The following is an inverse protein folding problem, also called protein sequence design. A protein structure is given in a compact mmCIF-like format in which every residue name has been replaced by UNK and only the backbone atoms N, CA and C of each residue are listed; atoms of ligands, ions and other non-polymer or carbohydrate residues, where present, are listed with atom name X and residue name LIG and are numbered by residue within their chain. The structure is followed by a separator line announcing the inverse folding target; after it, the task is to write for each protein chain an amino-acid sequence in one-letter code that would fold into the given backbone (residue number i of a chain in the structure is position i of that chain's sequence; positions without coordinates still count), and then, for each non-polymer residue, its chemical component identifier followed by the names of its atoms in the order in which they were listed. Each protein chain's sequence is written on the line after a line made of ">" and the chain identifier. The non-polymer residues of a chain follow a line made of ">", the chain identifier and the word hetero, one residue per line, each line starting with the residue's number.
data_IF_307356769950
#
_entry.id   IF_307356769950
#
_cell.length_a   1.000
_cell.length_b   1.000
_cell.length_c   1.000
_cell.angle_alpha   90.00
_cell.angle_beta   90.00
_cell.angle_gamma   90.00
#
_symmetry.space_group_name_H-M   'P 1'
#
loop_
_entity.id
_entity.type
_entity.pdbx_description
1 polymer ?
#
# COMPACT_ATOMS: atom_id res chain seq x y z
N UNK A 1 -24.65 -80.95 42.94
CA UNK A 1 -25.24 -79.71 43.10
C UNK A 1 -24.42 -78.47 43.41
N UNK A 2 -23.71 -78.02 42.90
CA UNK A 2 -23.17 -76.57 43.51
C UNK A 2 -22.73 -75.86 42.28
N UNK A 3 -23.46 -74.72 41.31
CA UNK A 3 -23.21 -74.09 40.45
C UNK A 3 -22.18 -73.30 40.39
N UNK A 4 -20.57 -73.21 40.14
CA UNK A 4 -20.02 -71.96 40.26
C UNK A 4 -20.11 -70.63 39.01
N UNK A 5 -20.70 -69.81 39.37
CA UNK A 5 -20.90 -68.64 38.04
C UNK A 5 -19.26 -68.10 38.08
N UNK A 6 -18.61 -67.78 37.08
CA UNK A 6 -17.40 -67.14 36.34
C UNK A 6 -17.93 -65.74 36.18
N UNK A 7 -17.74 -64.70 36.52
CA UNK A 7 -17.66 -63.20 36.25
C UNK A 7 -16.08 -63.26 35.43
N UNK A 8 -16.47 -62.82 34.06
CA UNK A 8 -15.98 -62.43 33.03
C UNK A 8 -15.46 -60.82 32.73
N UNK A 9 -14.72 -60.22 33.60
CA UNK A 9 -14.80 -58.36 33.61
C UNK A 9 -14.15 -58.26 32.24
N UNK A 10 -14.08 -57.78 31.36
CA UNK A 10 -13.87 -57.26 30.12
C UNK A 10 -13.38 -56.05 30.67
N UNK A 11 -11.98 -55.56 30.29
CA UNK A 11 -11.63 -54.50 30.56
C UNK A 11 -11.70 -53.46 29.31
N UNK A 12 -12.52 -52.93 28.91
CA UNK A 12 -12.65 -52.08 27.67
C UNK A 12 -11.35 -51.19 27.97
N UNK A 13 -10.49 -51.59 27.24
CA UNK A 13 -9.54 -50.47 26.28
C UNK A 13 -10.21 -49.37 25.76
N UNK A 14 -10.35 -48.06 26.15
CA UNK A 14 -10.78 -47.11 25.10
C UNK A 14 -9.00 -46.45 24.72
N UNK A 15 -9.08 -46.41 23.29
CA UNK A 15 -7.94 -46.17 22.89
C UNK A 15 -8.36 -45.14 22.39
N UNK A 16 -7.88 -43.65 23.12
CA UNK A 16 -7.85 -42.21 22.69
C UNK A 16 -7.16 -42.43 21.43
N UNK A 17 -7.77 -42.35 20.31
CA UNK A 17 -7.07 -42.23 19.01
C UNK A 17 -6.58 -40.73 19.41
N UNK A 18 -5.55 -40.11 19.11
CA UNK A 18 -4.89 -38.86 19.01
C UNK A 18 -5.08 -38.83 17.69
N UNK A 19 -5.93 -38.06 17.05
CA UNK A 19 -6.08 -37.32 15.32
C UNK A 19 -4.93 -36.50 15.84
N UNK A 20 -3.49 -36.68 14.95
CA UNK A 20 -2.91 -35.34 14.50
C UNK A 20 -3.51 -34.18 14.46
N UNK A 21 -3.08 -33.52 15.68
CA UNK A 21 -3.62 -31.89 14.86
C UNK A 21 -3.09 -31.10 13.75
N UNK A 22 -3.74 -31.43 12.46
CA UNK A 22 -3.65 -31.12 11.18
C UNK A 22 -3.03 -29.44 11.71
N UNK A 23 -1.40 -29.55 11.31
CA UNK A 23 -1.11 -28.26 11.55
C UNK A 23 -1.97 -27.13 10.32
N UNK A 24 -2.44 -26.25 10.90
CA UNK A 24 -3.36 -25.49 9.78
C UNK A 24 -2.50 -24.64 9.03
N UNK A 25 -2.73 -25.44 7.39
CA UNK A 25 -1.49 -24.77 6.59
C UNK A 25 -1.44 -22.96 6.98
N UNK A 26 0.04 -22.28 7.81
CA UNK A 26 -0.06 -21.01 7.52
C UNK A 26 -0.30 -20.24 6.48
N UNK A 27 -1.24 -20.28 4.92
CA UNK A 27 -0.73 -19.95 3.90
C UNK A 27 -1.85 -17.80 4.06
N UNK A 28 -1.25 -17.11 3.51
CA UNK A 28 -1.63 -16.33 3.30
C UNK A 28 -1.53 -15.16 2.24
N UNK A 29 -2.57 -14.74 1.55
CA UNK A 29 -2.51 -14.82 -0.15
C UNK A 29 -2.82 -12.76 0.28
N UNK A 30 -1.62 -12.05 0.03
CA UNK A 30 -1.94 -10.90 0.08
C UNK A 30 -1.73 -10.16 -1.28
N UNK A 31 -2.37 -9.11 -1.87
CA UNK A 31 -2.56 -8.17 -2.82
C UNK A 31 -1.47 -6.77 -2.70
N UNK A 32 -1.04 -6.07 -4.00
CA UNK A 32 -0.25 -4.89 -3.73
C UNK A 32 -0.43 -4.37 -5.23
N UNK A 33 -0.24 -3.13 -5.26
CA UNK A 33 -0.50 -2.02 -6.73
C UNK A 33 0.96 -2.30 -6.64
N UNK A 34 1.28 -2.15 -8.22
CA UNK A 34 2.79 -2.24 -8.53
C UNK A 34 3.66 -0.66 -8.41
N UNK A 35 2.63 0.05 -8.04
CA UNK A 35 3.53 1.81 -7.29
C UNK A 35 4.48 1.75 -5.89
N UNK A 36 5.45 2.42 -6.24
CA UNK A 36 6.78 2.73 -5.54
C UNK A 36 5.79 2.49 -3.89
N UNK A 37 5.43 3.46 -3.57
CA UNK A 37 4.75 3.27 -2.20
C UNK A 37 4.34 2.32 -1.33
N UNK A 38 3.37 1.27 -2.47
CA UNK A 38 2.92 0.27 -1.94
C UNK A 38 4.03 -1.25 -1.63
N UNK A 39 4.84 -0.81 -2.55
CA UNK A 39 6.08 -2.03 -2.54
C UNK A 39 6.75 -2.52 -1.31
N UNK A 40 7.44 -1.49 -1.34
CA UNK A 40 8.25 -1.60 0.36
C UNK A 40 7.27 -2.18 1.49
N UNK A 41 6.04 -1.63 1.71
CA UNK A 41 5.49 -1.85 2.73
C UNK A 41 4.69 -3.03 2.47
N UNK A 42 4.56 -3.88 1.33
CA UNK A 42 4.03 -5.03 1.46
C UNK A 42 5.20 -6.15 1.48
N UNK A 43 6.53 -5.42 0.65
CA UNK A 43 7.41 -7.36 0.76
C UNK A 43 7.82 -6.55 2.34
N UNK A 44 8.19 -5.73 3.09
CA UNK A 44 8.41 -5.90 4.62
C UNK A 44 7.11 -6.91 5.33
N UNK A 45 6.23 -6.39 5.21
CA UNK A 45 4.90 -7.40 6.03
C UNK A 45 5.34 -8.77 5.42
N UNK A 46 5.24 -9.12 4.32
CA UNK A 46 5.51 -10.85 3.89
C UNK A 46 6.97 -10.95 4.08
N UNK A 47 8.11 -9.90 4.72
CA UNK A 47 9.03 -10.81 5.17
C UNK A 47 8.67 -11.41 6.67
N UNK A 48 8.05 -10.71 7.09
CA UNK A 48 7.69 -10.51 8.79
C UNK A 48 6.85 -11.68 8.57
N UNK A 49 6.03 -11.83 8.00
CA UNK A 49 4.99 -13.13 8.34
C UNK A 49 6.00 -14.46 7.81
N UNK A 50 6.91 -14.69 6.96
CA UNK A 50 7.20 -15.77 6.13
C UNK A 50 8.74 -15.92 7.49
N UNK A 51 9.14 -14.76 8.23
CA UNK A 51 9.81 -15.24 9.42
C UNK A 51 9.23 -15.79 10.51
N UNK A 52 8.06 -15.43 10.71
CA UNK A 52 7.23 -16.74 11.56
C UNK A 52 6.34 -17.61 10.90
N UNK A 53 6.92 -18.25 10.11
CA UNK A 53 6.94 -19.64 9.30
C UNK A 53 5.56 -19.36 8.53
N UNK A 54 4.79 -18.92 8.02
CA UNK A 54 3.67 -18.30 7.04
C UNK A 54 4.36 -18.79 5.38
N UNK A 55 3.63 -19.37 4.64
CA UNK A 55 3.84 -19.44 3.34
C UNK A 55 3.13 -17.90 2.46
N UNK A 56 4.03 -17.13 2.67
CA UNK A 56 2.68 -15.69 1.50
C UNK A 56 3.37 -15.76 0.26
N UNK A 57 1.87 -15.48 -0.45
CA UNK A 57 1.70 -15.53 -2.28
C UNK A 57 1.54 -13.51 -2.42
N UNK A 58 2.12 -13.05 -3.49
CA UNK A 58 2.24 -11.87 -3.69
C UNK A 58 1.48 -11.45 -4.95
N UNK A 59 0.26 -10.87 -4.87
CA UNK A 59 -0.22 -10.80 -6.39
C UNK A 59 -0.55 -9.52 -6.90
N UNK A 60 0.65 -8.98 -7.52
CA UNK A 60 0.48 -7.66 -8.17
C UNK A 60 -1.03 -6.78 -8.81
N UNK A 61 -1.21 -6.14 -8.90
CA UNK A 61 -2.37 -5.47 -9.72
C UNK A 61 -2.25 -4.08 -10.53
N UNK A 62 -2.90 -3.98 -11.22
CA UNK A 62 -2.36 -2.40 -12.19
C UNK A 62 -3.00 -1.83 -11.28
N UNK A 63 -4.70 -1.75 -10.74
CA UNK A 63 -5.34 -0.71 -10.65
C UNK A 63 -6.03 -1.22 -9.22
N UNK A 64 -6.48 0.17 -8.64
CA UNK A 64 -7.60 -0.33 -7.21
C UNK A 64 -8.52 -1.15 -7.81
N UNK A 65 -9.30 -0.94 -8.49
CA UNK A 65 -10.99 -1.89 -8.76
C UNK A 65 -10.64 -3.38 -9.28
N UNK A 66 -9.27 -3.38 -9.91
CA UNK A 66 -9.36 -5.13 -9.80
C UNK A 66 -8.89 -5.97 -8.88
N UNK A 67 -7.83 -5.14 -7.92
CA UNK A 67 -7.09 -4.84 -6.61
C UNK A 67 -8.45 -5.70 -5.48
N UNK A 68 -9.44 -4.53 -5.52
CA UNK A 68 -10.56 -4.67 -4.94
C UNK A 68 -11.64 -5.82 -5.19
N UNK A 69 -12.14 -5.74 -6.26
CA UNK A 69 -12.44 -7.30 -7.03
C UNK A 69 -11.91 -8.40 -6.25
N UNK A 70 -10.51 -8.84 -6.70
CA UNK A 70 -9.83 -9.84 -6.32
C UNK A 70 -10.22 -9.80 -4.63
N UNK A 71 -9.37 -9.20 -3.76
CA UNK A 71 -10.14 -9.11 -2.20
C UNK A 71 -11.62 -9.39 -1.74
N UNK A 72 -12.39 -8.80 -2.73
CA UNK A 72 -14.01 -9.34 -1.71
C UNK A 72 -14.77 -10.70 -2.94
N UNK A 73 -13.42 -11.13 -3.72
CA UNK A 73 -13.95 -12.60 -4.30
C UNK A 73 -13.19 -13.44 -3.15
N UNK A 74 -12.02 -13.25 -2.90
CA UNK A 74 -11.22 -14.63 -1.86
C UNK A 74 -10.25 -14.53 -2.91
N UNK A 75 -9.94 -14.42 -3.89
CA UNK A 75 -8.63 -14.53 -4.94
C UNK A 75 -7.23 -14.29 -3.89
N UNK A 76 -7.58 -12.83 -3.44
CA UNK A 76 -6.42 -12.55 -2.18
C UNK A 76 -7.25 -12.55 -0.73
N UNK A 77 -6.37 -12.55 0.49
CA UNK A 77 -6.83 -12.48 1.64
C UNK A 77 -6.85 -11.10 2.50
N UNK A 78 -5.84 -10.37 1.97
CA UNK A 78 -5.26 -9.12 2.65
C UNK A 78 -4.98 -7.86 1.17
N UNK A 79 -5.32 -6.95 1.22
CA UNK A 79 -4.24 -5.40 0.62
C UNK A 79 -3.91 -4.65 1.28
N UNK A 80 -2.70 -4.25 0.96
CA UNK A 80 -2.61 -2.65 0.84
C UNK A 80 -3.52 -1.46 0.55
N UNK A 81 -3.33 -0.64 1.14
CA UNK A 81 -4.50 -0.16 0.43
C UNK A 81 -4.75 1.79 1.39
N UNK A 82 -4.97 2.58 0.79
CA UNK A 82 -5.48 4.13 0.72
C UNK A 82 -6.62 4.52 0.88
N UNK A 83 -7.36 4.19 2.07
CA UNK A 83 -8.77 3.92 2.27
C UNK A 83 -9.19 5.29 2.66
N UNK A 84 -8.21 6.09 2.87
CA UNK A 84 -8.78 7.78 3.51
C UNK A 84 -8.79 8.65 2.19
N UNK A 85 -8.26 8.01 1.40
CA UNK A 85 -7.87 8.96 0.16
C UNK A 85 -8.09 8.31 -1.40
N UNK A 86 -7.03 7.29 -1.99
CA UNK A 86 -6.57 7.21 -3.34
C UNK A 86 -7.73 6.31 -3.55
N UNK A 87 -7.77 5.15 -2.68
CA UNK A 87 -8.56 4.06 -2.62
C UNK A 87 -10.21 4.67 -2.00
N UNK A 88 -10.84 5.36 -1.74
CA UNK A 88 -11.67 5.76 -0.87
C UNK A 88 -13.16 4.97 -1.45
N UNK A 89 -13.33 5.26 -2.87
CA UNK A 89 -14.51 5.35 -3.23
C UNK A 89 -14.73 3.65 -3.34
N UNK A 90 -13.59 2.89 -3.71
CA UNK A 90 -13.45 1.30 -3.83
C UNK A 90 -13.94 0.70 -2.06
N UNK A 91 -13.60 1.74 -0.98
CA UNK A 91 -13.29 0.90 0.05
C UNK A 91 -14.96 1.29 0.35
N UNK A 92 -15.41 2.52 0.29
CA UNK A 92 -16.74 2.91 0.67
C UNK A 92 -17.84 2.21 -0.07
N UNK A 93 -17.60 1.40 -1.30
CA UNK A 93 -18.54 0.57 -2.23
C UNK A 93 -18.36 -0.97 -1.37
N UNK A 94 -17.30 -0.95 -0.60
CA UNK A 94 -17.25 -2.79 -0.73
C UNK A 94 -16.60 -3.00 0.95
N UNK A 95 -16.94 -1.90 1.96
CA UNK A 95 -16.67 -1.79 3.74
C UNK A 95 -17.41 -2.76 4.76
N UNK A 96 -18.74 -3.20 3.85
CA UNK A 96 -19.86 -4.17 4.53
C UNK A 96 -18.82 -5.42 4.39
N UNK A 97 -18.46 -5.55 3.88
CA UNK A 97 -17.76 -7.33 3.26
C UNK A 97 -15.86 -7.44 3.63
N UNK A 98 -15.54 -6.06 3.91
CA UNK A 98 -13.84 -6.25 4.29
C UNK A 98 -13.76 -5.63 5.74
N UNK A 99 -12.76 -5.65 5.96
CA UNK A 99 -12.70 -5.07 7.69
C UNK A 99 -10.85 -4.36 7.34
N UNK A 100 -10.90 -3.57 8.21
CA UNK A 100 -9.55 -2.70 8.50
C UNK A 100 -8.99 -3.48 9.51
N UNK A 101 -7.66 -3.74 9.45
CA UNK A 101 -6.51 -4.71 9.72
C UNK A 101 -6.42 -3.76 10.72
N UNK A 102 -4.78 -2.85 10.55
CA UNK A 102 -3.90 -1.92 11.56
C UNK A 102 -3.73 -0.61 10.04
N UNK A 103 -3.34 0.66 10.77
CA UNK A 103 -2.58 0.97 9.95
C UNK A 103 -1.09 0.54 9.63
N UNK A 104 -0.22 0.93 8.58
CA UNK A 104 0.87 0.58 8.14
C UNK A 104 1.83 1.27 7.86
N UNK A 105 1.45 2.69 7.92
CA UNK A 105 2.66 3.82 7.41
C UNK A 105 1.68 5.22 7.28
N UNK A 106 1.98 6.41 7.52
CA UNK A 106 1.33 7.96 6.97
C UNK A 106 1.86 8.75 6.94
N UNK A 107 1.12 9.71 6.19
CA UNK A 107 2.35 10.50 5.29
C UNK A 107 2.12 10.35 3.64
N UNK A 108 1.05 9.53 3.25
CA UNK A 108 0.81 9.94 1.87
C UNK A 108 0.36 11.42 1.76
N UNK A 109 1.01 12.24 0.77
CA UNK A 109 0.46 13.90 0.27
C UNK A 109 0.66 13.62 -1.17
N UNK A 110 -0.65 13.63 -1.44
CA UNK A 110 -0.38 13.63 -2.77
C UNK A 110 -1.24 15.51 -3.38
N UNK A 111 -0.71 16.27 -4.73
CA UNK A 111 -1.10 17.34 -5.07
C UNK A 111 -0.30 17.58 -6.59
N UNK A 112 -0.66 18.69 -6.68
CA UNK A 112 0.32 19.12 -8.10
C UNK A 112 1.74 19.82 -8.06
N UNK A 113 2.17 19.07 -8.31
CA UNK A 113 3.61 19.73 -8.10
C UNK A 113 4.25 20.42 -9.07
N UNK A 114 5.41 20.98 -9.34
CA UNK A 114 6.34 21.79 -9.97
C UNK A 114 7.74 21.63 -9.74
N UNK A 115 8.62 21.40 -10.30
CA UNK A 115 10.38 21.73 -10.38
C UNK A 115 10.44 23.03 -9.31
N UNK A 116 11.59 22.87 -8.48
CA UNK A 116 11.94 24.20 -7.80
C UNK A 116 12.53 25.44 -8.95
N UNK A 117 12.62 25.47 -9.75
CA UNK A 117 13.00 26.51 -10.36
C UNK A 117 12.14 27.12 -11.36
N UNK A 118 10.88 26.40 -11.17
CA UNK A 118 9.02 27.46 -11.40
C UNK A 118 9.18 28.46 -10.55
N UNK A 119 8.76 29.48 -11.04
CA UNK A 119 8.94 30.46 -10.36
C UNK A 119 7.02 30.79 -9.21
N UNK A 120 6.91 29.84 -9.44
CA UNK A 120 4.76 30.06 -8.74
C UNK A 120 4.61 29.31 -7.79
N UNK A 121 4.57 29.49 -6.66
CA UNK A 121 4.07 28.46 -5.70
C UNK A 121 2.73 28.50 -5.29
N UNK A 122 2.14 28.59 -5.91
CA UNK A 122 0.75 28.26 -5.47
C UNK A 122 -0.38 27.80 -7.14
N UNK A 123 -1.09 27.20 -6.92
CA UNK A 123 -2.23 26.41 -7.56
C UNK A 123 -3.03 27.83 -8.48
N UNK A 124 -3.75 28.70 -7.86
CA UNK A 124 -3.82 29.80 -8.34
C UNK A 124 -3.23 30.46 -9.08
N UNK A 125 -2.08 30.63 -9.19
CA UNK A 125 -1.33 30.99 -9.71
C UNK A 125 -1.38 30.60 -11.50
N UNK A 126 -1.67 29.25 -11.89
CA UNK A 126 -1.47 28.46 -12.68
C UNK A 126 -1.82 28.91 -13.78
N UNK A 127 -2.90 29.89 -13.96
CA UNK A 127 -3.74 30.46 -15.10
C UNK A 127 -3.09 31.27 -15.85
N UNK A 128 -2.32 32.50 -15.13
CA UNK A 128 -1.55 33.48 -15.63
C UNK A 128 -0.17 33.15 -15.87
N UNK A 129 0.12 31.76 -15.91
CA UNK A 129 1.25 31.08 -16.46
C UNK A 129 1.05 29.76 -17.49
N UNK A 130 -0.35 29.80 -17.36
CA UNK A 130 -0.36 28.75 -18.56
C UNK A 130 0.16 28.40 -19.83
N UNK A 131 0.12 29.13 -20.41
CA UNK A 131 1.39 29.19 -21.38
C UNK A 131 2.67 28.49 -21.21
N UNK A 132 3.42 29.18 -20.46
CA UNK A 132 4.46 28.35 -19.97
C UNK A 132 4.61 26.95 -19.27
N UNK A 133 3.20 26.30 -18.89
CA UNK A 133 3.20 24.88 -18.73
C UNK A 133 2.65 23.70 -20.46
N UNK A 134 2.53 25.27 -21.36
CA UNK A 134 1.83 24.23 -22.68
C UNK A 134 0.38 24.16 -22.53
N UNK A 135 -0.28 24.74 -21.55
CA UNK A 135 -1.66 24.55 -21.14
C UNK A 135 -1.91 23.32 -20.58
N UNK A 136 -1.23 22.78 -19.63
CA UNK A 136 -1.56 21.14 -19.53
C UNK A 136 -1.01 20.80 -17.96
N UNK A 137 -1.59 20.00 -17.14
CA UNK A 137 -1.14 19.65 -15.99
C UNK A 137 -0.85 17.68 -16.62
N UNK A 138 -0.01 17.17 -16.15
CA UNK A 138 0.63 16.10 -16.52
C UNK A 138 -0.07 15.05 -15.55
N UNK A 139 -0.82 14.35 -15.69
CA UNK A 139 -1.21 13.24 -14.69
C UNK A 139 -1.15 11.63 -14.94
N UNK A 140 -1.31 10.69 -14.29
CA UNK A 140 -1.45 9.66 -14.44
C UNK A 140 -1.94 8.58 -14.60
N UNK A 141 -2.36 7.40 -14.33
CA UNK A 141 -3.66 6.41 -14.71
C UNK A 141 -4.93 6.88 -14.25
N UNK A 142 -6.24 7.15 -14.88
CA UNK A 142 -7.06 7.24 -14.54
C UNK A 142 -7.57 6.41 -13.66
N UNK A 143 -8.61 7.07 -12.22
CA UNK A 143 -9.37 6.21 -11.96
C UNK A 143 -8.71 6.14 -10.09
N UNK A 144 -7.44 6.82 -10.22
CA UNK A 144 -6.98 6.72 -8.90
C UNK A 144 -7.62 8.66 -8.16
N UNK A 145 -7.29 8.55 -6.42
CA UNK A 145 -7.99 9.98 -5.87
C UNK A 145 -7.06 10.79 -6.37
N UNK A 146 -6.15 10.73 -7.01
CA UNK A 146 -5.46 12.17 -7.36
C UNK A 146 -5.50 12.59 -8.75
N UNK A 147 -6.08 11.69 -9.17
CA UNK A 147 -6.71 11.99 -11.12
C UNK A 147 -8.18 12.61 -10.43
N UNK A 148 -8.39 12.28 -9.99
CA UNK A 148 -9.78 13.12 -8.96
C UNK A 148 -9.99 14.18 -8.42
N UNK A 149 -8.82 14.33 -7.68
CA UNK A 149 -8.97 15.67 -6.62
C UNK A 149 -8.00 16.91 -7.76
N UNK A 150 -7.43 16.44 -9.01
CA UNK A 150 -6.36 17.28 -9.76
C UNK A 150 -7.54 18.01 -10.48
N UNK A 151 -8.12 16.83 -11.03
CA UNK A 151 -9.76 17.37 -12.01
C UNK A 151 -10.10 18.33 -11.26
N UNK A 152 -10.53 17.57 -9.81
CA UNK A 152 -11.30 18.69 -9.14
C UNK A 152 -10.90 20.45 -8.36
N UNK A 153 -9.40 20.15 -8.87
CA UNK A 153 -8.68 21.22 -8.98
C UNK A 153 -9.01 22.47 -10.06
N UNK A 154 -8.71 21.34 -11.31
CA UNK A 154 -9.06 22.17 -12.11
C UNK A 154 -10.38 22.89 -12.38
N UNK A 155 -11.21 22.47 -11.84
CA UNK A 155 -12.76 23.19 -12.13
C UNK A 155 -12.98 23.56 -10.77
N UNK A 156 -12.09 23.56 -9.55
CA UNK A 156 -12.45 24.37 -8.64
C UNK A 156 -11.45 25.76 -8.63
N UNK A 157 -10.70 25.48 -8.77
CA UNK A 157 -9.74 26.78 -9.69
C UNK A 157 -9.84 27.43 -10.66
N UNK A 158 -11.10 27.01 -11.40
CA UNK A 158 -11.12 27.74 -12.74
C UNK A 158 -9.78 27.67 -13.80
N UNK A 159 -9.35 26.47 -13.34
CA UNK A 159 -7.86 26.24 -14.49
C UNK A 159 -8.17 26.36 -16.21
N UNK A 160 -7.32 26.62 -17.12
CA UNK A 160 -7.34 26.87 -18.18
C UNK A 160 -6.42 26.00 -18.80
N UNK A 161 -6.06 24.94 -17.70
CA UNK A 161 -4.74 24.08 -18.31
C UNK A 161 -5.59 22.72 -17.99
N UNK A 162 -5.37 22.03 -19.27
CA UNK A 162 -5.78 20.38 -19.34
C UNK A 162 -5.00 19.53 -18.32
N UNK A 163 -5.73 18.56 -17.80
CA UNK A 163 -5.40 17.34 -16.78
C UNK A 163 -5.55 16.36 -17.87
N UNK A 164 -4.10 16.00 -18.22
CA UNK A 164 -3.85 15.22 -19.24
C UNK A 164 -3.93 13.92 -18.61
N UNK A 165 -4.78 13.12 -18.77
CA UNK A 165 -4.74 11.45 -18.23
C UNK A 165 -3.27 10.76 -19.15
N UNK A 166 -3.01 9.98 -18.05
CA UNK A 166 -1.92 9.06 -18.81
C UNK A 166 -1.28 7.89 -17.91
N UNK A 167 -0.14 7.48 -17.82
CA UNK A 167 0.66 6.63 -17.49
C UNK A 167 1.75 7.54 -16.34
N UNK A 168 1.66 6.58 -14.82
CA UNK A 168 3.37 7.08 -14.08
C UNK A 168 4.22 7.27 -15.40
N UNK A 169 4.40 6.35 -15.69
CA UNK A 169 6.03 5.78 -16.37
C UNK A 169 5.88 7.46 -17.61
N UNK A 170 4.64 7.86 -18.45
CA UNK A 170 4.92 8.45 -19.06
C UNK A 170 4.62 9.97 -18.47
N UNK A 171 4.08 10.12 -17.43
CA UNK A 171 4.05 11.58 -16.36
C UNK A 171 5.80 11.42 -16.00
N UNK A 172 6.28 10.45 -15.62
CA UNK A 172 7.72 10.59 -15.14
C UNK A 172 8.73 11.01 -16.27
N UNK A 173 8.10 10.30 -17.61
CA UNK A 173 8.95 10.97 -18.54
C UNK A 173 8.82 12.34 -19.16
N UNK A 174 7.84 12.85 -19.06
CA UNK A 174 7.45 13.98 -19.66
C UNK A 174 8.26 15.05 -18.60
N UNK A 175 8.05 14.83 -17.19
CA UNK A 175 8.52 15.42 -16.37
C UNK A 175 10.31 15.53 -16.02
N UNK A 176 11.14 14.18 -16.61
CA UNK A 176 11.99 14.03 -16.47
C UNK A 176 12.84 15.18 -18.03
N UNK A 177 11.83 14.59 -19.26
CA UNK A 177 12.11 15.89 -20.27
C UNK A 177 12.33 17.22 -20.02
N UNK A 178 11.02 17.69 -19.53
CA UNK A 178 11.20 19.43 -19.10
C UNK A 178 12.02 19.46 -17.87
N UNK A 179 12.37 18.65 -17.00
CA UNK A 179 13.45 19.03 -16.21
C UNK A 179 15.03 19.42 -16.77
N UNK A 180 14.98 18.15 -17.82
CA UNK A 180 16.38 18.30 -18.55
C UNK A 180 16.76 19.51 -19.66
N UNK A 181 15.26 20.05 -19.40
CA UNK A 181 15.42 21.05 -20.33
C UNK A 181 15.22 22.37 -20.03
N UNK A 182 14.49 22.52 -18.49
CA UNK A 182 14.48 23.35 -17.61
C UNK A 182 13.32 24.36 -18.16
N UNK A 183 12.36 23.68 -18.95
CA UNK A 183 11.44 24.46 -18.95
C UNK A 183 10.03 23.83 -17.95
N UNK A 184 9.35 24.61 -18.15
CA UNK A 184 8.15 24.66 -16.46
C UNK A 184 7.26 23.67 -17.22
N UNK A 185 6.88 22.77 -15.96
CA UNK A 185 5.89 21.56 -16.30
C UNK A 185 4.98 21.51 -14.99
N UNK A 186 4.00 21.22 -15.01
CA UNK A 186 2.77 20.73 -13.63
C UNK A 186 2.39 19.58 -14.08
N UNK A 187 2.67 18.58 -12.36
CA UNK A 187 2.54 17.35 -12.56
C UNK A 187 1.02 16.89 -11.20
N UNK A 188 0.37 16.19 -11.58
CA UNK A 188 0.05 15.37 -10.24
C UNK A 188 0.90 14.45 -9.98
N UNK A 189 1.33 14.12 -8.73
CA UNK A 189 2.10 13.28 -7.83
C UNK A 189 1.97 13.09 -6.25
N UNK A 190 2.86 12.56 -5.81
CA UNK A 190 2.38 11.60 -4.86
C UNK A 190 3.65 11.84 -3.36
N UNK A 191 3.67 11.99 -2.31
CA UNK A 191 4.75 11.31 -1.55
C UNK A 191 4.51 10.24 -0.72
N UNK A 192 5.51 8.92 -0.66
CA UNK A 192 6.56 9.39 -0.77
C UNK A 192 6.68 8.62 -2.23
N UNK A 193 7.53 9.49 -3.08
CA UNK A 193 8.37 9.18 -4.05
C UNK A 193 9.68 9.40 -4.21
N UNK A 194 10.55 8.91 -4.99
CA UNK A 194 12.29 8.92 -5.28
C UNK A 194 12.19 10.37 -5.88
N UNK A 195 10.82 10.60 -7.01
CA UNK A 195 10.99 11.69 -8.25
C UNK A 195 10.84 12.81 -7.56
N UNK A 196 11.05 13.31 -5.63
CA UNK A 196 10.81 14.34 -5.21
C UNK A 196 12.61 14.44 -5.14
N UNK A 197 13.62 13.28 -4.70
CA UNK A 197 14.45 13.83 -5.02
C UNK A 197 15.27 13.91 -6.11
N UNK A 198 14.96 13.25 -7.01
CA UNK A 198 15.35 12.94 -8.50
C UNK A 198 15.54 14.39 -9.12
N UNK A 199 14.24 15.10 -9.36
CA UNK A 199 14.12 16.29 -10.18
C UNK A 199 14.11 17.56 -9.53
N UNK A 200 13.95 17.50 -8.09
CA UNK A 200 14.03 18.62 -6.93
C UNK A 200 12.70 19.36 -7.59
N UNK A 201 12.02 18.71 -6.72
CA UNK A 201 10.19 19.26 -6.84
C UNK A 201 9.32 20.15 -5.84
N UNK A 202 8.41 20.95 -5.63
CA UNK A 202 7.98 21.54 -5.02
C UNK A 202 6.39 21.24 -5.61
N UNK A 203 5.65 20.75 -4.43
CA UNK A 203 4.28 21.00 -4.10
C UNK A 203 3.74 22.32 -4.46
N UNK A 204 2.41 22.83 -5.07
CA UNK A 204 2.05 24.00 -4.98
C UNK A 204 1.17 24.08 -3.83
N UNK A 205 1.31 25.18 -3.21
CA UNK A 205 0.00 25.29 -2.28
C UNK A 205 -1.46 25.39 -2.81
N UNK A 206 -2.17 24.86 -1.79
CA UNK A 206 -3.42 24.64 -2.03
C UNK A 206 -4.43 25.21 -0.98
N UNK A 207 -4.69 26.58 -1.20
CA UNK A 207 -5.10 27.61 -0.73
C UNK A 207 -7.12 26.98 -0.58
N UNK A 208 -7.70 26.58 -1.30
CA UNK A 208 -8.94 25.93 -1.30
C UNK A 208 -8.91 24.87 -0.80
N UNK A 209 -7.95 24.04 -0.23
CA UNK A 209 -7.97 22.91 0.48
C UNK A 209 -8.38 21.86 -0.30
N UNK A 210 -8.52 21.56 -1.85
CA UNK A 210 -8.68 20.57 -2.82
C UNK A 210 -8.56 19.56 -2.90
N UNK A 211 -6.76 19.63 -2.45
CA UNK A 211 -6.06 18.06 -1.97
C UNK A 211 -6.50 17.68 -0.11
N UNK A 212 -6.80 16.72 -0.29
CA UNK A 212 -6.75 16.01 1.28
C UNK A 212 -5.53 16.66 2.06
N UNK A 213 -5.25 16.42 3.39
CA UNK A 213 -4.24 16.53 4.40
C UNK A 213 -3.12 15.37 4.33
N UNK A 214 -2.05 14.67 4.72
CA UNK A 214 -1.64 13.66 4.50
C UNK A 214 -1.99 12.64 5.34
N UNK A 215 -2.52 11.09 4.52
CA UNK A 215 -3.45 10.47 5.11
C UNK A 215 -2.33 8.99 5.26
N UNK A 216 -3.02 7.61 5.42
CA UNK A 216 -2.72 6.84 5.95
C UNK A 216 -2.49 5.45 4.61
N UNK A 217 -1.58 4.40 5.27
CA UNK A 217 -1.95 3.10 4.22
C UNK A 217 -2.32 2.58 5.32
N UNK A 218 -2.92 1.33 4.91
CA UNK A 218 -3.68 0.69 5.50
C UNK A 218 -3.58 -0.67 5.20
N UNK A 219 -3.52 -1.65 6.29
CA UNK A 219 -3.87 -3.14 5.60
C UNK A 219 -5.36 -3.26 5.82
N UNK A 220 -5.99 -3.90 4.71
CA UNK A 220 -7.39 -4.09 4.88
C UNK A 220 -7.57 -5.79 4.39
N UNK A 221 -8.32 -6.23 5.21
CA UNK A 221 -8.67 -8.05 4.89
C UNK A 221 -10.36 -8.32 4.44
N UNK A 222 -10.41 -9.06 4.22
CA UNK A 222 -12.16 -9.60 3.90
C UNK A 222 -12.45 -9.72 5.16
N UNK A 223 -14.00 -9.68 5.63
CA UNK A 223 -14.36 -8.98 6.65
C UNK A 223 -14.36 -11.14 7.44
N UNK A 224 -13.99 -10.83 8.50
CA UNK A 224 -13.58 -12.02 9.19
C UNK A 224 -12.08 -12.72 8.96
N UNK A 225 -11.28 -12.07 8.01
CA UNK A 225 -10.00 -12.52 8.49
C UNK A 225 -9.28 -12.39 9.94
N UNK A 226 -8.97 -11.49 10.23
CA UNK A 226 -8.49 -11.25 11.66
C UNK A 226 -8.99 -12.20 12.84
N UNK A 227 -10.22 -12.64 12.89
CA UNK A 227 -10.72 -14.01 13.49
C UNK A 227 -10.42 -15.24 13.44
N UNK A 228 -10.48 -14.97 12.06
CA UNK A 228 -9.74 -16.50 11.41
C UNK A 228 -8.42 -17.12 11.34
N UNK A 229 -7.40 -15.43 11.49
CA UNK A 229 -6.62 -15.53 11.74
C UNK A 229 -5.69 -14.71 12.46
N UNK A 230 -5.71 -15.31 14.26
CA UNK A 230 -5.54 -13.77 14.97
C UNK A 230 -3.69 -13.73 14.69
N UNK A 231 -2.88 -14.86 15.05
CA UNK A 231 -1.86 -14.48 15.36
C UNK A 231 -1.12 -13.50 13.70
N UNK A 232 -1.45 -14.15 12.40
CA UNK A 232 -1.40 -13.58 11.29
C UNK A 232 -1.53 -11.75 11.31
N UNK A 233 -2.99 -11.57 12.12
CA UNK A 233 -3.43 -10.12 12.00
C UNK A 233 -2.35 -9.93 13.33
N UNK A 234 -2.31 -10.36 14.31
CA UNK A 234 -1.07 -9.44 15.43
C UNK A 234 0.81 -9.20 14.57
N UNK A 235 0.51 -10.07 13.84
CA UNK A 235 2.09 -9.94 12.92
C UNK A 235 1.53 -8.63 11.96
N UNK A 236 0.73 -8.73 11.28
CA UNK A 236 0.32 -7.47 10.32
C UNK A 236 0.20 -6.23 11.11
N UNK A 237 -0.21 -6.66 11.88
CA UNK A 237 -0.74 -5.05 12.73
C UNK A 237 0.82 -4.92 13.60
N UNK A 238 1.62 -4.91 14.03
CA UNK A 238 2.88 -4.62 14.23
C UNK A 238 3.82 -3.89 13.74
N UNK A 239 3.55 -4.46 11.82
CA UNK A 239 3.97 -3.62 11.09
C UNK A 239 4.16 -2.33 10.68
N UNK A 240 5.03 -1.27 10.82
CA UNK A 240 4.71 0.17 10.98
C UNK A 240 5.77 0.62 9.63
N UNK A 241 5.73 1.10 8.63
CA UNK A 241 7.18 1.99 8.00
C UNK A 241 6.72 3.25 8.07
N UNK A 242 7.72 3.78 8.05
CA UNK A 242 7.65 5.24 7.82
C UNK A 242 8.13 5.52 6.52
N UNK A 243 7.73 6.68 6.17
CA UNK A 243 7.66 7.34 4.14
C UNK A 243 9.06 7.53 4.27
N UNK A 244 9.63 8.05 5.22
CA UNK A 244 11.46 7.76 4.78
C UNK A 244 11.65 6.96 4.12
N UNK A 245 11.81 5.34 5.16
CA UNK A 245 12.24 4.42 4.57
C UNK A 245 11.43 3.43 3.78
N UNK A 246 10.32 3.95 3.26
CA UNK A 246 9.48 3.74 1.85
C UNK A 246 10.59 4.47 0.82
N UNK A 247 10.67 5.49 1.33
CA UNK A 247 11.61 6.32 -0.05
C UNK A 247 12.90 5.69 -0.02
N UNK A 248 13.78 5.61 0.95
CA UNK A 248 15.45 5.30 0.86
C UNK A 248 15.32 3.88 -0.08
N UNK A 249 14.47 2.65 0.39
CA UNK A 249 14.04 1.51 -0.15
C UNK A 249 14.15 1.90 -1.63
N UNK A 250 13.14 3.19 -1.95
CA UNK A 250 12.85 3.12 -3.68
C UNK A 250 14.08 3.82 -4.11
N UNK A 251 15.19 4.22 -3.48
CA UNK A 251 16.08 5.23 -3.90
C UNK A 251 17.43 4.30 -4.35
N UNK A 252 17.22 2.81 -3.49
CA UNK A 252 18.37 2.24 -3.88
C UNK A 252 17.74 1.27 -4.93
N UNK A 253 16.37 1.27 -5.03
CA UNK A 253 16.08 0.39 -6.68
C UNK A 253 16.26 1.25 -7.21
N UNK A 254 16.74 2.08 -7.11
CA UNK A 254 17.06 3.77 -8.70
C UNK A 254 18.28 3.70 -8.44
N UNK A 255 19.05 3.32 -8.16
CA UNK A 255 20.17 3.25 -7.61
C UNK A 255 20.77 1.88 -8.52
N UNK A 256 19.83 0.74 -8.81
CA UNK A 256 20.34 -0.54 -9.42
C UNK A 256 19.86 -1.76 -8.60
N UNK A 257 19.43 -1.69 -7.25
CA UNK A 257 19.23 -2.79 -6.49
C UNK A 257 17.90 -3.12 -7.23
N UNK A 258 17.79 -4.42 -6.91
CA UNK A 258 16.32 -5.02 -7.41
C UNK A 258 15.48 -4.57 -6.13
N UNK A 259 14.46 -4.76 -6.09
CA UNK A 259 13.34 -4.54 -4.95
C UNK A 259 13.26 -5.32 -3.89
N UNK A 260 13.36 -6.96 -4.08
CA UNK A 260 14.11 -7.76 -2.99
C UNK A 260 15.19 -7.40 -2.10
N UNK A 261 16.42 -6.96 -2.86
CA UNK A 261 17.66 -7.10 -2.61
C UNK A 261 17.29 -5.30 -1.21
N UNK A 262 16.98 -4.64 -1.55
CA UNK A 262 17.22 -3.25 -0.91
C UNK A 262 15.73 -3.45 -0.04
N UNK A 263 14.84 -4.55 0.17
CA UNK A 263 13.98 -4.86 1.15
C UNK A 263 15.06 -5.02 2.65
N UNK A 264 15.89 -6.72 1.51
CA UNK A 264 16.37 -7.20 2.52
C UNK A 264 17.41 -6.72 3.41
N UNK A 265 18.22 -5.42 2.57
CA UNK A 265 19.19 -5.02 3.07
C UNK A 265 18.28 -4.03 4.57
N UNK A 266 16.96 -3.14 4.15
CA UNK A 266 16.47 -2.51 4.88
C UNK A 266 16.14 -3.52 6.15
N UNK A 267 15.55 -4.58 6.20
CA UNK A 267 15.10 -5.70 6.79
C UNK A 267 16.30 -6.31 8.03
N UNK A 268 17.83 -6.43 7.36
CA UNK A 268 19.57 -6.57 8.27
C UNK A 268 19.29 -5.21 8.58
N UNK A 269 18.99 -3.93 8.66
CA UNK A 269 19.75 -3.11 9.00
C UNK A 269 18.70 -2.89 10.34
N UNK A 270 17.79 -3.18 10.39
CA UNK A 270 16.67 -3.13 10.99
C UNK A 270 16.05 -4.24 11.97
N UNK A 271 16.96 -5.09 12.34
CA UNK A 271 16.80 -6.74 12.60
C UNK A 271 16.17 -6.38 13.81
N UNK A 272 16.80 -5.37 14.81
CA UNK A 272 16.36 -5.49 16.27
C UNK A 272 14.95 -4.90 16.02
N UNK A 273 14.26 -4.31 15.37
CA UNK A 273 12.60 -3.61 14.76
C UNK A 273 12.27 -4.86 14.81
N UNK A 274 12.50 -5.82 13.50
CA UNK A 274 11.57 -6.98 13.15
C UNK A 274 11.47 -7.81 14.22
N UNK A 275 12.52 -8.07 14.98
CA UNK A 275 12.46 -9.12 16.72
C UNK A 275 11.21 -8.28 17.46
N UNK A 276 11.09 -7.22 17.86
CA UNK A 276 9.94 -6.55 18.42
C UNK A 276 8.54 -7.12 17.98
N UNK A 277 8.46 -6.49 16.77
CA UNK A 277 6.92 -7.01 16.18
C UNK A 277 6.83 -8.73 15.92
N UNK A 278 8.18 -9.79 16.04
CA UNK A 278 7.95 -11.24 15.65
C UNK A 278 7.32 -11.75 17.08
N UNK A 279 7.59 -10.88 18.53
CA UNK A 279 7.32 -11.07 19.88
C UNK A 279 6.34 -10.53 20.26
N UNK A 280 5.41 -10.25 19.52
CA UNK A 280 4.27 -9.71 19.65
C UNK A 280 3.44 -11.13 20.30
N UNK A 281 2.77 -10.90 21.65
CA UNK A 281 1.82 -11.98 22.27
C UNK A 281 0.63 -11.93 21.73
N UNK A 282 -0.04 -12.87 21.16
CA UNK A 282 -1.57 -12.94 21.17
C UNK A 282 -1.73 -13.45 22.39
N UNK A 283 -2.90 -12.50 22.90
CA UNK A 283 -3.42 -12.63 24.51
C UNK A 283 -5.01 -13.17 24.09
#
# INVERSE_FOLDING_TARGET
>A
MKTIWKMLCAAALVGLSMLPAQAQEKTIKMGTLSWEDLTPITGITKKVLEDAGYTVTVTDFAEWGIAYAALTKGDIQILTSQIDYAAQDYWNKNKSRLEKISPVSHGLYQAIAVPTYVTIDSIDQLNENADKFGGKIIGIEPGSGLMRDAGNAVKDYGLDLTLVEGSTAAMTAALKSAVDRKEWIAVAIWEPSWMFQKFDLKFLKDPKSVFPPPQGYYWIGQKGFSEANPEARELIASVFVPNADITAINGAVKDGKSMEQAIADWTAANAGLLKLWENIKTY
#
